data_IF_319551738445
#
_entry.id   IF_319551738445
#
_cell.length_a   1.000
_cell.length_b   1.000
_cell.length_c   1.000
_cell.angle_alpha   90.00
_cell.angle_beta   90.00
_cell.angle_gamma   90.00
#
_symmetry.space_group_name_H-M   'P 1'
#
loop_
_entity.id
_entity.type
_entity.pdbx_description
1 polymer ?
#
# COMPACT_ATOMS: atom_id res chain seq x y z
N UNK A 1 31.77 27.94 8.49
CA UNK A 1 31.50 28.85 7.23
C UNK A 1 30.09 28.54 6.95
N UNK A 2 29.26 29.29 7.34
CA UNK A 2 27.80 28.47 7.05
C UNK A 2 27.32 29.49 5.60
N UNK A 3 26.67 28.79 4.54
CA UNK A 3 25.77 29.27 3.56
C UNK A 3 24.64 28.65 3.32
N UNK A 4 23.29 29.12 3.67
CA UNK A 4 22.16 28.92 3.63
C UNK A 4 22.45 29.39 2.06
N UNK A 5 22.16 29.04 1.26
CA UNK A 5 21.35 29.25 -0.16
C UNK A 5 19.85 29.02 -0.35
N UNK A 6 18.77 29.72 -0.36
CA UNK A 6 17.20 29.38 -0.52
C UNK A 6 17.16 29.54 -2.12
N UNK A 7 16.87 28.98 -3.16
CA UNK A 7 15.73 28.70 -3.82
C UNK A 7 14.56 28.57 -4.15
N UNK A 8 13.37 29.55 -3.69
CA UNK A 8 12.33 29.32 -4.49
C UNK A 8 12.22 29.25 -6.04
N UNK A 9 11.79 27.85 -6.58
CA UNK A 9 11.40 27.85 -7.64
C UNK A 9 10.13 27.53 -8.38
N UNK A 10 9.14 28.43 -7.38
CA UNK A 10 7.47 27.79 -7.67
C UNK A 10 7.51 27.80 -10.27
N UNK A 11 7.53 26.76 -9.89
CA UNK A 11 7.35 26.15 -11.37
C UNK A 11 6.24 25.67 -11.58
N UNK A 12 4.78 26.39 -11.92
CA UNK A 12 3.81 25.76 -12.17
C UNK A 12 3.38 25.22 -13.33
N UNK A 13 3.69 23.66 -13.34
CA UNK A 13 3.37 23.01 -14.59
C UNK A 13 2.30 22.21 -14.16
N UNK A 14 1.29 22.76 -14.55
CA UNK A 14 -0.06 22.40 -14.94
C UNK A 14 0.47 21.82 -16.46
N UNK A 15 0.35 20.66 -16.45
CA UNK A 15 -0.35 19.80 -17.67
C UNK A 15 0.31 18.24 -17.64
N UNK A 16 -0.36 17.08 -16.91
CA UNK A 16 0.06 15.52 -17.40
C UNK A 16 -0.45 15.16 -16.17
N UNK A 17 -2.01 14.71 -16.53
CA UNK A 17 -2.66 13.68 -15.77
C UNK A 17 -3.82 13.38 -16.17
N UNK A 18 -3.72 13.03 -17.28
CA UNK A 18 -4.92 12.56 -17.80
C UNK A 18 -5.17 11.54 -18.65
N UNK A 19 -4.13 10.11 -18.01
CA UNK A 19 -4.09 8.89 -18.13
C UNK A 19 -4.39 7.86 -16.71
N UNK A 20 -5.71 7.42 -16.81
CA UNK A 20 -5.68 6.26 -15.73
C UNK A 20 -6.76 6.60 -14.59
N UNK A 21 -7.52 7.75 -14.40
CA UNK A 21 -8.13 7.94 -12.73
C UNK A 21 -9.33 7.62 -13.56
N UNK A 22 -10.93 7.54 -12.59
CA UNK A 22 -12.04 7.77 -13.42
C UNK A 22 -11.94 9.29 -13.48
N UNK A 23 -13.11 9.26 -14.78
CA UNK A 23 -13.12 10.23 -15.13
C UNK A 23 -13.99 11.31 -14.31
N UNK A 24 -13.80 12.49 -14.06
CA UNK A 24 -14.52 13.36 -13.13
C UNK A 24 -14.43 13.18 -11.65
N UNK A 25 -12.80 12.99 -11.14
CA UNK A 25 -12.82 13.60 -10.03
C UNK A 25 -12.34 15.24 -9.27
N UNK A 26 -13.32 15.95 -8.28
CA UNK A 26 -12.93 16.84 -7.82
C UNK A 26 -11.59 17.20 -7.61
N UNK A 27 -10.63 18.15 -7.72
CA UNK A 27 -9.49 18.58 -6.90
C UNK A 27 -9.33 17.71 -5.57
N UNK A 28 -10.49 18.19 -4.81
CA UNK A 28 -10.71 17.83 -3.43
C UNK A 28 -10.16 16.14 -3.59
N UNK A 29 -11.32 15.77 -3.80
CA UNK A 29 -11.59 14.54 -3.84
C UNK A 29 -10.21 13.74 -4.37
N UNK A 30 -8.97 14.18 -5.60
CA UNK A 30 -7.78 13.35 -5.74
C UNK A 30 -7.14 13.67 -4.21
N UNK A 31 -7.00 15.07 -3.74
CA UNK A 31 -6.30 15.26 -2.64
C UNK A 31 -6.56 14.38 -1.57
N UNK A 32 -7.51 14.33 -1.39
CA UNK A 32 -8.01 13.21 -0.38
C UNK A 32 -7.68 11.39 -0.61
N UNK A 33 -7.23 10.91 -2.02
CA UNK A 33 -7.07 9.99 -2.67
C UNK A 33 -5.40 9.72 -2.30
N UNK A 34 -5.01 10.85 -2.50
CA UNK A 34 -3.52 11.15 -2.88
C UNK A 34 -2.75 10.90 -1.21
N UNK A 35 -3.98 11.59 -0.36
CA UNK A 35 -3.51 11.18 1.15
C UNK A 35 -3.18 10.04 1.27
N UNK A 36 -4.43 9.26 1.10
CA UNK A 36 -4.42 7.75 1.51
C UNK A 36 -3.46 6.86 0.90
N UNK A 37 -2.31 7.55 0.04
CA UNK A 37 -1.75 6.83 -0.70
C UNK A 37 -0.67 5.43 0.34
N UNK A 38 -0.31 5.98 1.65
CA UNK A 38 0.28 5.26 2.78
C UNK A 38 -0.31 3.87 3.27
N UNK A 39 -1.81 4.05 2.97
CA UNK A 39 -3.01 2.95 3.41
C UNK A 39 -2.29 2.12 2.37
N UNK A 40 -2.71 2.08 0.75
CA UNK A 40 -2.57 1.38 -0.58
C UNK A 40 -1.49 0.89 0.07
N UNK A 41 0.00 1.18 -0.08
CA UNK A 41 1.13 1.22 0.14
C UNK A 41 1.51 -0.03 1.30
N UNK A 42 1.00 0.22 2.48
CA UNK A 42 0.88 -1.07 3.55
C UNK A 42 -0.39 -2.19 3.43
N UNK A 43 -1.29 -1.69 2.27
CA UNK A 43 -2.10 -3.05 1.81
C UNK A 43 -1.22 -4.06 0.41
N UNK A 44 -0.42 -3.45 -0.06
CA UNK A 44 0.31 -4.11 -0.90
C UNK A 44 1.78 -4.52 -0.30
N UNK A 45 2.43 -3.64 0.71
CA UNK A 45 3.37 -4.82 1.94
C UNK A 45 2.94 -5.50 2.74
N UNK A 46 2.17 -5.94 2.79
CA UNK A 46 1.37 -7.06 3.99
C UNK A 46 1.03 -7.69 2.83
N UNK A 47 0.56 -8.05 1.83
CA UNK A 47 -0.12 -8.94 1.13
C UNK A 47 1.37 -10.00 0.35
N UNK A 48 2.34 -8.79 0.51
CA UNK A 48 3.78 -9.61 -0.06
C UNK A 48 4.52 -10.08 0.69
N UNK A 49 4.23 -9.76 2.31
CA UNK A 49 5.10 -10.65 3.19
C UNK A 49 5.35 -12.54 3.27
N UNK A 50 3.55 -12.87 2.61
CA UNK A 50 3.55 -14.29 2.89
C UNK A 50 4.65 -14.81 1.80
N UNK A 51 4.64 -13.64 0.31
CA UNK A 51 5.57 -14.54 -1.09
C UNK A 51 7.15 -14.41 -0.32
N UNK A 52 7.04 -13.39 0.45
CA UNK A 52 8.79 -12.97 1.14
C UNK A 52 9.22 -14.47 1.93
N UNK A 53 7.97 -14.52 2.77
CA UNK A 53 8.80 -15.62 4.08
C UNK A 53 9.02 -16.77 3.51
N UNK A 54 8.40 -17.20 1.99
CA UNK A 54 8.68 -18.53 1.50
C UNK A 54 9.91 -18.76 0.26
N UNK A 55 10.08 -17.23 0.08
CA UNK A 55 11.85 -17.01 -0.86
C UNK A 55 13.06 -17.56 0.72
N UNK A 56 13.74 -18.82 -0.27
CA UNK A 56 14.66 -19.18 0.99
C UNK A 56 16.33 -17.92 0.80
N UNK A 57 16.68 -17.88 2.34
CA UNK A 57 17.39 -16.51 2.50
C UNK A 57 16.86 -15.80 2.81
N UNK A 58 15.03 -15.00 2.78
CA UNK A 58 14.20 -13.94 3.35
C UNK A 58 13.36 -14.22 4.07
N UNK A 59 13.39 -15.29 4.23
CA UNK A 59 11.86 -15.41 5.31
C UNK A 59 12.30 -15.09 6.89
N UNK A 60 10.92 -14.64 7.01
CA UNK A 60 11.06 -13.80 8.56
C UNK A 60 11.40 -14.53 9.58
N UNK A 61 12.46 -13.88 9.96
CA UNK A 61 13.35 -14.29 11.18
C UNK A 61 11.82 -14.30 12.59
N UNK A 62 12.29 -14.82 13.55
CA UNK A 62 11.71 -15.15 14.77
C UNK A 62 11.75 -13.65 15.57
N UNK A 63 12.72 -12.93 15.61
CA UNK A 63 12.40 -11.67 15.91
C UNK A 63 12.09 -10.91 15.07
N UNK A 64 11.70 -10.43 13.71
CA UNK A 64 11.05 -9.80 13.06
C UNK A 64 9.48 -9.97 13.56
N UNK A 65 9.15 -11.16 13.52
CA UNK A 65 7.82 -12.08 14.08
C UNK A 65 7.37 -11.24 14.76
N UNK A 66 8.26 -11.07 15.93
CA UNK A 66 7.61 -11.04 17.29
C UNK A 66 7.33 -9.03 17.34
N UNK A 67 8.00 -8.36 16.34
CA UNK A 67 7.91 -7.14 16.21
C UNK A 67 7.27 -6.79 15.35
N UNK A 68 6.44 -7.63 14.29
CA UNK A 68 5.31 -7.24 13.76
C UNK A 68 3.98 -7.59 14.16
N UNK A 69 3.99 -8.45 14.90
CA UNK A 69 3.00 -9.32 15.19
C UNK A 69 1.79 -8.39 15.99
N UNK A 70 2.37 -7.18 17.05
CA UNK A 70 1.37 -6.30 17.76
C UNK A 70 1.23 -5.09 16.55
N UNK A 71 2.36 -4.77 15.66
CA UNK A 71 1.79 -3.92 14.58
C UNK A 71 0.11 -4.50 13.49
N UNK A 72 0.55 -5.67 13.46
CA UNK A 72 -0.65 -6.80 12.34
C UNK A 72 -1.48 -6.70 13.34
N UNK A 73 -1.88 -7.14 14.77
CA UNK A 73 -3.05 -7.30 15.36
C UNK A 73 -3.87 -6.19 15.83
N UNK A 74 -2.95 -4.84 15.44
CA UNK A 74 -3.32 -3.56 16.01
C UNK A 74 -3.99 -3.11 14.65
N UNK A 75 -3.42 -3.46 13.42
CA UNK A 75 -3.92 -3.24 11.95
C UNK A 75 -5.52 -3.91 11.84
N UNK A 76 -5.59 -5.30 12.41
CA UNK A 76 -6.96 -6.07 12.39
C UNK A 76 -8.08 -5.37 12.99
N UNK A 77 -7.50 -4.83 14.39
CA UNK A 77 -8.99 -4.58 15.23
C UNK A 77 -9.10 -3.37 15.05
N UNK A 78 -8.38 -1.91 14.49
CA UNK A 78 -8.45 -1.27 14.27
C UNK A 78 -10.11 -1.14 13.44
N UNK A 79 -11.18 0.08 13.89
CA UNK A 79 -12.31 0.34 13.17
C UNK A 79 -11.65 1.23 12.19
N UNK A 80 -10.58 2.26 12.07
CA UNK A 80 -10.18 3.21 11.08
C UNK A 80 -8.89 3.17 10.99
N UNK A 81 -8.22 2.88 9.71
CA UNK A 81 -6.86 3.12 9.36
C UNK A 81 -6.29 4.46 9.04
N UNK A 82 -6.00 5.49 9.22
CA UNK A 82 -5.64 7.07 8.18
C UNK A 82 -4.40 7.03 8.11
N UNK A 83 -4.18 7.75 7.26
CA UNK A 83 -3.04 8.11 6.56
C UNK A 83 -1.83 7.87 7.32
N UNK A 84 -1.89 8.81 8.41
CA UNK A 84 -0.72 9.02 8.83
C UNK A 84 0.04 7.79 9.67
N UNK A 85 -1.31 7.15 10.19
CA UNK A 85 -0.77 5.48 11.18
C UNK A 85 -0.69 4.65 10.08
N UNK A 86 -0.91 4.62 9.42
CA UNK A 86 -0.35 3.72 8.25
C UNK A 86 0.82 4.05 7.53
N UNK A 87 1.06 5.27 7.66
CA UNK A 87 2.94 5.94 6.78
C UNK A 87 3.87 5.17 8.24
N UNK A 88 3.40 5.36 9.59
CA UNK A 88 4.03 5.28 10.80
C UNK A 88 4.05 3.43 10.85
N UNK A 89 3.11 2.64 10.41
CA UNK A 89 3.60 1.15 10.51
C UNK A 89 4.36 1.01 9.28
N UNK A 90 4.03 1.82 8.01
CA UNK A 90 5.05 1.38 7.02
C UNK A 90 6.25 1.76 7.30
N UNK A 91 6.79 2.61 7.65
CA UNK A 91 8.41 3.04 8.38
C UNK A 91 8.98 2.37 9.60
N UNK A 92 7.78 2.10 10.44
CA UNK A 92 8.18 1.42 11.00
C UNK A 92 8.69 -0.38 10.75
N UNK A 93 7.93 -0.76 9.81
CA UNK A 93 7.89 -2.08 9.34
C UNK A 93 9.54 -1.79 8.12
N UNK A 94 9.64 -1.07 7.71
CA UNK A 94 10.60 -1.43 6.20
C UNK A 94 11.97 -0.82 7.18
N UNK A 95 11.98 0.69 7.68
CA UNK A 95 13.29 1.02 8.01
C UNK A 95 13.56 0.43 9.17
N UNK A 96 12.97 -0.39 9.96
CA UNK A 96 13.55 -1.26 11.58
C UNK A 96 13.01 -2.65 11.71
N UNK A 97 12.12 -2.92 10.76
CA UNK A 97 12.24 -5.00 10.75
C UNK A 97 12.56 -5.55 9.86
N UNK A 98 11.97 -5.14 8.37
CA UNK A 98 12.56 -5.79 7.14
C UNK A 98 14.11 -5.53 7.04
N UNK A 99 14.95 -6.23 6.40
CA UNK A 99 16.28 -6.04 6.25
C UNK A 99 16.12 -5.60 4.42
N UNK A 100 17.53 -4.92 4.46
CA UNK A 100 17.59 -4.31 2.45
C UNK A 100 17.48 -5.62 1.80
N UNK A 101 18.10 -6.95 2.30
CA UNK A 101 17.17 -7.46 0.76
C UNK A 101 16.10 -8.36 1.06
N UNK A 102 15.29 -8.18 1.90
CA UNK A 102 13.93 -8.45 1.80
C UNK A 102 13.24 -7.28 1.05
N UNK A 103 13.43 -5.56 1.62
CA UNK A 103 13.12 -4.38 1.03
C UNK A 103 13.29 -4.37 -0.83
N UNK A 104 14.73 -5.02 -1.08
CA UNK A 104 14.44 -4.96 -2.38
C UNK A 104 13.92 -6.14 -3.35
N UNK A 105 13.53 -7.14 -2.80
CA UNK A 105 12.96 -8.47 -3.07
C UNK A 105 11.64 -7.59 -3.21
N UNK A 106 10.64 -7.23 -2.33
CA UNK A 106 9.58 -6.75 -2.22
C UNK A 106 9.47 -4.94 -3.27
N UNK A 107 10.72 -4.36 -3.63
CA UNK A 107 9.95 -3.78 -4.62
C UNK A 107 9.98 -4.25 -6.09
N UNK A 108 11.27 -5.03 -6.37
CA UNK A 108 11.41 -5.74 -7.38
C UNK A 108 10.15 -6.61 -7.97
N UNK A 109 9.67 -6.89 -6.85
CA UNK A 109 8.33 -8.35 -7.24
C UNK A 109 6.81 -6.58 -7.43
N UNK A 110 6.77 -5.52 -6.97
CA UNK A 110 6.14 -4.97 -7.20
C UNK A 110 6.17 -4.50 -8.23
N UNK A 111 7.35 -4.33 -8.89
CA UNK A 111 8.28 -3.62 -10.19
C UNK A 111 7.51 -4.26 -11.61
N UNK A 112 7.42 -5.86 -11.47
CA UNK A 112 7.60 -6.97 -12.16
C UNK A 112 6.03 -6.80 -12.44
N UNK A 113 5.70 -7.19 -11.01
CA UNK A 113 3.98 -6.72 -11.48
C UNK A 113 3.23 -5.57 -12.23
N UNK A 114 4.01 -4.49 -11.67
CA UNK A 114 3.38 -3.15 -12.37
C UNK A 114 3.50 -3.42 -14.14
N UNK A 115 5.15 -3.94 -14.37
CA UNK A 115 5.27 -4.34 -15.86
C UNK A 115 4.81 -5.04 -16.53
N UNK A 116 4.31 -6.07 -15.87
CA UNK A 116 3.48 -7.31 -16.61
C UNK A 116 2.11 -6.54 -17.18
N UNK A 117 1.31 -6.10 -16.03
CA UNK A 117 -0.25 -5.58 -15.95
C UNK A 117 -0.18 -4.47 -17.33
N UNK A 118 1.11 -3.57 -17.30
CA UNK A 118 0.87 -2.62 -18.40
C UNK A 118 0.99 -3.36 -19.61
N UNK A 119 1.54 -5.03 -19.75
CA UNK A 119 2.18 -5.15 -21.26
C UNK A 119 0.86 -5.95 -20.97
N UNK A 120 0.19 -6.34 -20.07
CA UNK A 120 -1.29 -7.14 -20.44
C UNK A 120 -2.58 -5.99 -21.22
N UNK A 121 -2.29 -4.54 -20.58
CA UNK A 121 -3.39 -3.72 -20.87
C UNK A 121 -2.90 -2.88 -22.01
N UNK A 122 -1.85 -3.13 -22.78
CA UNK A 122 -1.20 -3.04 -24.22
C UNK A 122 -2.29 -3.98 -25.16
N UNK A 123 -2.50 -5.20 -24.89
CA UNK A 123 -2.89 -6.39 -26.15
C UNK A 123 -4.68 -6.31 -25.77
N UNK A 124 -5.60 -5.60 -25.08
CA UNK A 124 -6.52 -5.54 -25.73
C UNK A 124 -7.19 -4.17 -24.61
N UNK A 125 -7.44 -3.12 -25.60
CA UNK A 125 -7.95 -2.00 -24.97
C UNK A 125 -9.68 -2.42 -24.84
N UNK A 126 -10.21 -3.06 -25.43
CA UNK A 126 -12.21 -3.22 -25.42
C UNK A 126 -12.51 -4.67 -23.74
N UNK A 127 -11.88 -4.77 -23.35
CA UNK A 127 -12.40 -5.02 -21.44
C UNK A 127 -12.35 -3.90 -20.63
N UNK A 128 -13.72 -3.35 -20.20
CA UNK A 128 -13.41 -2.15 -19.69
C UNK A 128 -12.75 -2.33 -18.20
N UNK A 129 -13.31 -1.24 -17.95
CA UNK A 129 -12.80 -0.64 -16.43
C UNK A 129 -13.04 -2.03 -15.73
N UNK A 130 -12.28 -2.65 -14.89
CA UNK A 130 -12.78 -3.76 -13.96
C UNK A 130 -13.51 -2.70 -12.97
N UNK A 131 -14.35 -2.47 -12.82
CA UNK A 131 -15.26 -2.67 -11.46
C UNK A 131 -14.92 -3.96 -10.77
N UNK A 132 -13.15 -3.76 -10.38
CA UNK A 132 -12.80 -4.85 -9.38
C UNK A 132 -14.08 -5.39 -7.88
N UNK A 133 -14.42 -6.33 -8.50
CA UNK A 133 -15.23 -6.62 -7.60
C UNK A 133 -15.09 -6.60 -6.10
N UNK A 134 -15.94 -5.97 -5.59
CA UNK A 134 -15.30 -5.77 -4.18
C UNK A 134 -14.69 -5.17 -3.32
N UNK A 135 -13.26 -4.33 -4.15
CA UNK A 135 -12.30 -4.30 -3.53
C UNK A 135 -11.88 -2.39 -3.24
N UNK A 136 -11.80 -1.96 -4.60
CA UNK A 136 -11.69 -0.30 -4.60
C UNK A 136 -12.66 0.28 -4.50
N UNK A 137 -14.23 0.05 -4.13
CA UNK A 137 -15.29 0.62 -4.88
C UNK A 137 -15.58 1.29 -2.84
N UNK A 138 -15.68 0.47 -2.04
CA UNK A 138 -15.82 0.42 -0.77
C UNK A 138 -14.81 1.36 -0.20
N UNK A 139 -13.49 1.66 -0.54
CA UNK A 139 -12.60 2.25 0.22
C UNK A 139 -12.72 3.47 -1.03
N UNK A 140 -13.10 3.82 -2.07
CA UNK A 140 -13.74 4.80 -2.67
C UNK A 140 -14.49 6.01 -2.09
N UNK A 141 -15.36 4.96 -1.91
CA UNK A 141 -16.76 5.95 -1.37
C UNK A 141 -16.36 6.16 -0.18
N UNK A 142 -15.69 5.37 0.86
CA UNK A 142 -15.50 5.72 2.14
C UNK A 142 -14.65 7.63 2.47
N UNK A 143 -13.39 7.42 1.62
CA UNK A 143 -12.58 8.27 1.37
C UNK A 143 -13.64 9.77 0.87
N UNK A 144 -14.49 9.65 -0.21
CA UNK A 144 -15.32 10.33 -0.67
C UNK A 144 -16.19 10.53 0.24
N UNK A 145 -16.81 9.84 1.12
CA UNK A 145 -17.50 10.46 2.29
C UNK A 145 -16.76 10.84 3.51
N UNK A 146 -15.99 10.55 4.18
CA UNK A 146 -15.08 10.47 5.02
C UNK A 146 -15.76 9.69 5.78
N UNK A 147 -16.05 8.47 5.36
CA UNK A 147 -16.69 7.38 6.85
C UNK A 147 -15.04 6.98 7.53
N UNK A 148 -15.02 6.36 8.50
CA UNK A 148 -14.01 5.42 8.94
C UNK A 148 -13.77 3.95 8.08
N UNK A 149 -12.46 3.89 7.89
CA UNK A 149 -12.40 2.49 7.03
C UNK A 149 -10.98 2.15 7.27
N UNK A 150 -11.42 0.92 7.83
CA UNK A 150 -10.37 -0.24 7.37
C UNK A 150 -9.99 -1.13 6.19
N UNK A 151 -9.08 -1.24 5.66
CA UNK A 151 -9.27 -1.73 4.22
C UNK A 151 -8.58 -3.97 5.14
N UNK A 152 -8.36 -3.75 5.75
CA UNK A 152 -8.09 -4.89 7.17
C UNK A 152 -9.23 -5.93 7.22
N UNK A 153 -10.37 -5.09 7.40
CA UNK A 153 -11.65 -5.09 7.36
C UNK A 153 -12.71 -5.42 6.55
N UNK A 154 -12.48 -3.93 6.03
CA UNK A 154 -13.59 -3.97 5.08
C UNK A 154 -13.72 -4.93 3.33
N UNK A 155 -12.23 -5.21 3.28
CA UNK A 155 -11.64 -6.13 1.67
C UNK A 155 -11.31 -7.40 2.44
N UNK A 156 -12.24 -8.19 2.04
CA UNK A 156 -12.01 -9.90 1.98
C UNK A 156 -10.55 -9.99 2.02
N UNK A 157 -9.80 -9.67 0.99
CA UNK A 157 -8.35 -10.27 0.35
C UNK A 157 -7.17 -9.84 1.61
N UNK A 158 -7.15 -8.56 1.71
CA UNK A 158 -6.41 -8.05 2.40
C UNK A 158 -6.99 -8.51 3.86
N UNK A 159 -7.87 -8.81 4.56
CA UNK A 159 -8.21 -8.99 6.08
C UNK A 159 -7.55 -10.95 5.74
N UNK A 160 -7.83 -11.38 4.95
CA UNK A 160 -7.20 -12.79 4.62
C UNK A 160 -5.94 -12.73 4.48
N UNK A 161 -5.26 -11.69 3.78
CA UNK A 161 -3.54 -11.76 3.95
C UNK A 161 -2.98 -11.61 5.13
N UNK A 162 -3.60 -10.28 5.47
CA UNK A 162 -3.64 -9.98 7.46
C UNK A 162 -3.96 -11.26 8.29
N UNK A 163 -4.57 -12.23 8.32
CA UNK A 163 -4.74 -13.04 8.75
C UNK A 163 -3.72 -14.15 8.62
N UNK A 164 -3.81 -14.59 7.52
CA UNK A 164 -2.62 -15.41 7.10
C UNK A 164 -1.56 -15.42 7.75
N UNK A 165 -0.55 -13.60 7.43
CA UNK A 165 0.13 -13.51 7.70
C UNK A 165 0.56 -13.64 9.87
N UNK A 166 -0.05 -13.02 10.39
CA UNK A 166 -0.91 -13.39 11.84
C UNK A 166 -0.38 -14.60 11.98
N UNK A 167 -1.48 -15.96 11.71
CA UNK A 167 -0.90 -17.15 11.60
C UNK A 167 -0.02 -17.64 11.38
N UNK A 168 0.51 -17.05 10.21
CA UNK A 168 2.48 -17.74 9.79
C UNK A 168 3.46 -17.12 10.83
N UNK A 169 3.20 -15.98 11.46
CA UNK A 169 4.11 -15.15 12.55
C UNK A 169 3.85 -16.25 14.12
N UNK A 170 2.88 -16.37 13.80
CA UNK A 170 2.17 -16.88 15.53
C UNK A 170 3.01 -18.42 15.66
N UNK A 171 3.69 -18.94 14.94
CA UNK A 171 3.87 -19.84 14.85
C UNK A 171 5.76 -20.26 15.21
N UNK A 172 6.33 -18.61 15.17
CA UNK A 172 7.67 -18.95 15.24
C UNK A 172 8.21 -18.23 16.53
#
# INVERSE_FOLDING_TARGET
MKRTVAFWTLLALGLALAQGGPPNLSPETRQRFEAYRPVFELVATIGLMEELDKQRDLSLTKAQAQRLLPILRDLQNRPDLKPAEAAKALSTIEDSILTPAQLKWMDETLLKRREEARQRQGQNPQAGSPQAPGGRGGLFQAIAQGRPYNPFREQPRAAESLKNLITLLSKR
#
